data_IF_847806856846
#
_entry.id   IF_847806856846
#
_cell.length_a   1.000
_cell.length_b   1.000
_cell.length_c   1.000
_cell.angle_alpha   90.00
_cell.angle_beta   90.00
_cell.angle_gamma   90.00
#
_symmetry.space_group_name_H-M   'P 1'
#
loop_
_entity.id
_entity.type
_entity.pdbx_description
1 polymer ?
#
# COMPACT_ATOMS: atom_id res chain seq x y z
N UNK A 1 2.99 -49.64 -26.95
CA UNK A 1 2.02 -49.19 -25.91
C UNK A 1 2.72 -48.78 -24.58
N UNK A 2 3.49 -47.71 -25.10
CA UNK A 2 3.60 -46.33 -23.59
C UNK A 2 3.70 -45.21 -24.61
N UNK A 3 2.19 -44.78 -24.38
CA UNK A 3 2.11 -43.01 -25.05
C UNK A 3 0.69 -42.19 -24.14
N UNK A 4 0.37 -43.32 -24.06
CA UNK A 4 -1.22 -43.27 -23.26
C UNK A 4 -0.79 -43.05 -21.89
N UNK A 5 0.23 -43.23 -21.27
CA UNK A 5 0.45 -42.66 -20.24
C UNK A 5 0.95 -41.43 -19.87
N UNK A 6 1.96 -41.04 -20.43
CA UNK A 6 2.46 -39.50 -20.38
C UNK A 6 1.21 -38.42 -20.57
N UNK A 7 -0.02 -38.75 -21.25
CA UNK A 7 -1.18 -37.49 -21.20
C UNK A 7 -1.67 -37.61 -20.11
N UNK A 8 -2.21 -38.50 -19.09
CA UNK A 8 -2.79 -37.75 -18.31
C UNK A 8 -2.10 -37.57 -16.96
N UNK A 9 -0.83 -37.84 -17.21
CA UNK A 9 -0.29 -37.15 -16.29
C UNK A 9 -0.13 -35.24 -16.15
N UNK A 10 -0.05 -35.20 -17.74
CA UNK A 10 0.24 -33.76 -18.21
C UNK A 10 -1.22 -32.92 -17.52
N UNK A 11 -2.65 -33.62 -17.75
CA UNK A 11 -3.47 -33.29 -17.21
C UNK A 11 -4.31 -32.80 -15.67
N UNK A 12 -3.08 -33.61 -15.34
CA UNK A 12 -3.33 -33.07 -13.47
C UNK A 12 -2.72 -31.81 -13.14
N UNK A 13 -2.49 -31.27 -13.84
CA UNK A 13 -1.40 -29.99 -13.16
C UNK A 13 -1.88 -28.95 -13.29
N UNK A 14 -3.05 -28.70 -13.89
CA UNK A 14 -3.70 -27.13 -13.63
C UNK A 14 -5.18 -27.28 -12.42
N UNK A 15 -4.22 -27.33 -11.57
CA UNK A 15 -5.27 -26.93 -9.85
C UNK A 15 -5.11 -24.92 -10.43
N UNK A 16 -6.05 -24.83 -10.95
CA UNK A 16 -6.43 -23.68 -10.38
C UNK A 16 -6.45 -23.46 -9.17
N UNK A 17 -5.08 -22.48 -9.07
CA UNK A 17 -5.09 -21.61 -7.24
C UNK A 17 -6.53 -20.97 -7.52
N UNK A 18 -7.35 -21.89 -6.56
CA UNK A 18 -7.92 -20.59 -5.97
C UNK A 18 -7.82 -20.18 -5.21
N UNK A 19 -7.64 -18.63 -5.58
CA UNK A 19 -7.02 -17.30 -4.83
C UNK A 19 -8.26 -16.99 -3.68
N UNK A 20 -7.88 -17.80 -2.61
CA UNK A 20 -8.82 -17.66 -1.19
C UNK A 20 -8.45 -16.16 -1.15
N UNK A 21 -10.20 -15.77 -1.07
CA UNK A 21 -10.41 -14.49 -0.75
C UNK A 21 -11.00 -14.43 0.51
N UNK A 22 -10.21 -13.73 1.32
CA UNK A 22 -10.68 -13.46 2.93
C UNK A 22 -10.77 -11.97 3.18
N UNK A 23 -11.88 -12.21 4.39
CA UNK A 23 -12.35 -10.59 4.77
C UNK A 23 -11.87 -9.51 4.91
N UNK A 24 -11.53 -8.53 4.25
CA UNK A 24 -10.96 -7.40 4.15
C UNK A 24 -9.85 -7.36 3.13
N UNK A 25 -10.14 -8.34 2.27
CA UNK A 25 -9.75 -8.40 0.77
C UNK A 25 -10.14 -7.70 -0.25
N UNK A 26 -9.47 -6.76 -0.90
CA UNK A 26 -9.72 -5.91 -1.83
C UNK A 26 -10.89 -4.86 -1.44
N UNK A 27 -10.89 -3.95 -0.14
CA UNK A 27 -11.57 -3.33 0.01
C UNK A 27 -11.93 -2.03 -0.61
N UNK A 28 -13.14 -1.66 -0.14
CA UNK A 28 -13.62 -0.61 -1.07
C UNK A 28 -12.44 0.57 -0.42
N UNK A 29 -11.52 1.05 -1.62
CA UNK A 29 -10.73 1.79 -1.16
C UNK A 29 -10.99 3.72 -0.72
N UNK A 30 -12.36 3.67 -0.88
CA UNK A 30 -13.01 5.17 -1.06
C UNK A 30 -13.15 5.31 0.95
N UNK A 31 -13.26 4.04 1.70
CA UNK A 31 -14.10 3.77 2.84
C UNK A 31 -12.37 3.79 3.04
N UNK A 32 -11.50 3.24 2.83
CA UNK A 32 -10.18 3.11 3.99
C UNK A 32 -9.97 4.15 3.64
N UNK A 33 -9.65 5.06 2.57
CA UNK A 33 -8.69 6.44 2.57
C UNK A 33 -9.31 7.37 3.25
N UNK A 34 -10.95 7.40 3.67
CA UNK A 34 -11.31 8.18 4.94
C UNK A 34 -11.52 7.76 6.15
N UNK A 35 -10.88 6.69 6.31
CA UNK A 35 -11.10 5.57 7.92
C UNK A 35 -8.97 5.71 8.08
N UNK A 36 -8.34 5.63 7.19
CA UNK A 36 -7.00 5.55 7.80
C UNK A 36 -6.36 6.87 6.83
N UNK A 37 -6.84 8.00 7.51
CA UNK A 37 -5.60 9.51 6.64
C UNK A 37 -4.45 9.14 6.68
N UNK A 38 -3.86 8.39 8.13
CA UNK A 38 -2.37 8.80 8.20
C UNK A 38 -2.07 7.20 9.02
N UNK A 39 -1.31 6.91 8.30
CA UNK A 39 -0.72 5.40 8.72
C UNK A 39 0.34 5.42 8.37
N UNK A 40 1.36 4.28 9.00
CA UNK A 40 2.85 4.23 9.47
C UNK A 40 3.45 2.79 8.80
N UNK A 41 4.46 2.83 7.52
CA UNK A 41 5.15 1.60 7.11
C UNK A 41 5.55 1.15 8.49
N UNK A 42 4.99 -0.33 8.74
CA UNK A 42 5.49 -1.16 9.32
C UNK A 42 5.99 -2.79 8.78
N UNK A 43 5.28 -2.93 7.64
CA UNK A 43 6.95 -4.19 7.02
C UNK A 43 6.63 -3.30 5.53
N UNK A 44 7.68 -3.94 4.61
CA UNK A 44 7.56 -4.15 3.24
C UNK A 44 8.29 -5.19 2.57
N UNK A 45 7.73 -5.45 1.09
CA UNK A 45 8.72 -6.03 0.58
C UNK A 45 9.38 -5.66 0.13
N UNK A 46 10.29 -4.58 -0.18
CA UNK A 46 11.56 -4.14 -0.39
C UNK A 46 12.25 -3.43 0.20
N UNK A 47 13.53 -3.42 0.65
CA UNK A 47 14.07 -3.19 1.74
C UNK A 47 15.21 -1.81 1.13
N UNK A 48 15.01 -0.94 1.46
CA UNK A 48 15.67 0.87 1.68
C UNK A 48 16.80 0.63 2.88
N UNK A 49 17.71 0.38 2.84
CA UNK A 49 18.92 0.51 4.14
C UNK A 49 18.83 1.69 4.93
N UNK A 50 18.88 3.16 4.25
CA UNK A 50 18.86 4.45 5.04
C UNK A 50 17.51 4.84 5.59
N UNK A 51 16.18 4.20 4.84
CA UNK A 51 15.32 4.48 5.40
C UNK A 51 14.88 4.02 7.19
N UNK A 52 14.73 5.22 7.85
CA UNK A 52 14.29 4.71 8.95
C UNK A 52 13.08 4.73 9.07
N UNK A 53 12.00 5.47 9.24
CA UNK A 53 10.59 5.27 8.84
C UNK A 53 9.65 5.64 7.73
N UNK A 54 8.39 5.63 7.43
CA UNK A 54 7.57 6.57 6.37
C UNK A 54 6.05 6.32 6.89
N UNK A 55 5.45 7.72 6.55
CA UNK A 55 4.03 7.94 6.77
C UNK A 55 3.18 7.97 5.53
N UNK A 56 2.57 7.54 5.70
CA UNK A 56 1.12 7.55 4.41
C UNK A 56 0.24 8.67 5.09
N UNK A 57 -0.24 9.86 4.30
CA UNK A 57 -1.24 10.66 4.46
C UNK A 57 -1.88 10.70 3.72
N UNK A 58 -3.37 11.16 4.11
CA UNK A 58 -4.39 11.76 2.89
C UNK A 58 -4.83 12.72 3.69
N UNK A 59 -4.70 13.64 2.72
CA UNK A 59 -5.21 15.20 3.60
C UNK A 59 -6.07 15.96 2.33
N UNK A 60 -6.71 16.90 3.06
CA UNK A 60 -7.17 18.03 1.55
C UNK A 60 -6.73 19.27 1.68
N UNK A 61 -6.13 19.60 0.70
CA UNK A 61 -5.81 20.92 0.12
C UNK A 61 -6.70 21.96 -0.43
N UNK A 62 -6.96 23.18 0.26
CA UNK A 62 -7.66 24.26 -0.62
C UNK A 62 -7.23 24.46 -1.31
N UNK A 63 -7.18 25.15 -2.77
CA UNK A 63 -6.53 26.08 -3.78
C UNK A 63 -7.61 26.51 -4.25
N UNK A 64 -7.56 28.23 -4.17
CA UNK A 64 -8.38 29.34 -4.06
C UNK A 64 -9.98 28.76 -3.75
N UNK A 65 -10.70 27.95 -4.58
CA UNK A 65 -11.97 27.77 -4.41
C UNK A 65 -12.37 26.12 -3.82
N UNK A 66 -11.41 25.55 -4.66
CA UNK A 66 -11.23 24.36 -4.94
C UNK A 66 -10.93 23.49 -3.88
N UNK A 67 -11.15 22.37 -3.62
CA UNK A 67 -10.68 21.28 -2.29
C UNK A 67 -10.29 20.19 -2.72
N UNK A 68 -8.95 20.20 -3.13
CA UNK A 68 -8.15 18.55 -3.49
C UNK A 68 -8.24 17.70 -2.67
N UNK A 69 -8.42 16.30 -2.30
CA UNK A 69 -7.98 15.25 -1.65
C UNK A 69 -6.29 15.10 -2.23
N UNK A 70 -5.76 14.92 -1.52
CA UNK A 70 -4.08 14.34 -1.67
C UNK A 70 -3.62 13.34 -1.17
N UNK A 71 -3.00 12.36 -1.42
CA UNK A 71 -2.35 11.39 -1.03
C UNK A 71 -0.67 11.62 -1.19
N UNK A 72 0.41 11.30 0.08
CA UNK A 72 1.52 11.69 0.40
C UNK A 72 2.18 10.60 0.60
N UNK A 73 3.51 9.91 0.20
CA UNK A 73 3.99 8.83 1.27
C UNK A 73 5.52 9.91 1.45
N UNK A 74 5.43 9.68 3.16
CA UNK A 74 7.03 10.67 3.36
C UNK A 74 7.59 9.61 3.73
N UNK A 75 8.99 9.18 3.06
CA UNK A 75 9.91 8.67 3.20
C UNK A 75 11.07 9.46 4.30
N UNK A 76 11.14 9.46 5.44
CA UNK A 76 12.37 9.33 6.73
C UNK A 76 13.53 9.10 6.87
N UNK A 77 14.30 9.32 6.12
CA UNK A 77 15.67 8.40 6.37
C UNK A 77 16.43 8.49 7.38
N UNK A 78 17.34 7.76 7.90
CA UNK A 78 18.51 7.81 8.80
C UNK A 78 19.49 9.58 9.50
N UNK A 79 19.41 10.03 8.13
CA UNK A 79 19.99 11.20 8.21
C UNK A 79 19.14 12.59 8.92
N UNK A 80 18.00 12.14 8.82
CA UNK A 80 16.64 12.90 9.42
C UNK A 80 16.17 13.94 8.25
N UNK A 81 16.60 13.52 7.84
CA UNK A 81 16.07 14.20 5.49
C UNK A 81 15.01 13.32 5.28
N UNK A 82 13.95 14.04 5.08
CA UNK A 82 12.69 13.39 4.23
C UNK A 82 13.03 13.53 2.71
N UNK A 83 12.41 12.16 2.08
CA UNK A 83 11.55 12.92 0.67
C UNK A 83 10.33 12.40 0.51
N UNK A 84 9.72 13.31 0.07
CA UNK A 84 7.99 13.12 -0.10
C UNK A 84 7.54 13.83 -1.71
N UNK A 85 6.55 13.24 -2.18
CA UNK A 85 5.91 13.47 -3.83
C UNK A 85 4.15 13.29 -3.57
N UNK A 86 3.40 14.58 -2.67
CA UNK A 86 2.22 14.49 -3.02
C UNK A 86 1.59 14.28 -4.05
N UNK A 87 0.55 13.66 -4.21
CA UNK A 87 0.15 13.22 -5.50
C UNK A 87 -1.66 14.17 -5.29
N UNK A 88 -2.34 14.30 -6.26
CA UNK A 88 -3.70 14.66 -6.09
C UNK A 88 -4.67 13.00 -6.29
N UNK A 89 -5.44 13.06 -5.47
CA UNK A 89 -6.63 11.47 -5.75
C UNK A 89 -7.34 12.50 -6.56
N UNK A 90 -6.98 11.70 -8.13
CA UNK A 90 -8.07 11.54 -9.30
C UNK A 90 -9.53 11.05 -9.29
N UNK A 91 -9.72 9.77 -8.49
CA UNK A 91 -10.84 8.61 -8.48
C UNK A 91 -9.98 7.30 -7.86
N UNK A 92 -10.90 7.18 -7.39
CA UNK A 92 -11.34 5.85 -6.52
C UNK A 92 -12.08 4.57 -7.31
N UNK A 93 -11.28 3.29 -7.51
CA UNK A 93 -12.57 2.60 -8.21
C UNK A 93 -12.37 1.18 -7.80
N UNK A 94 -13.50 0.19 -6.81
CA UNK A 94 -13.18 -0.42 -6.06
C UNK A 94 -11.63 -0.24 -5.21
N UNK A 95 -10.93 -1.13 -4.82
CA UNK A 95 -9.71 -1.58 -3.93
C UNK A 95 -8.15 -0.21 -4.76
N UNK A 96 -8.25 0.34 -5.90
CA UNK A 96 -7.58 1.35 -6.65
C UNK A 96 -7.61 2.53 -6.45
N UNK A 97 -6.70 2.89 -6.19
CA UNK A 97 -5.77 4.70 -6.02
C UNK A 97 -6.01 5.22 -7.16
N UNK A 98 -6.57 6.38 -7.93
CA UNK A 98 -5.87 6.89 -9.04
C UNK A 98 -5.47 8.42 -8.71
N UNK A 99 -4.08 8.21 -8.92
CA UNK A 99 -2.96 9.42 -8.39
C UNK A 99 -2.33 9.94 -9.75
N UNK A 100 -2.94 11.52 -9.49
CA UNK A 100 -2.14 12.62 -9.99
C UNK A 100 -1.56 13.63 -10.02
N UNK A 101 0.00 14.02 -10.56
CA UNK A 101 0.78 15.40 -10.15
C UNK A 101 -0.34 16.49 -10.41
N UNK A 102 -1.26 16.74 -11.21
CA UNK A 102 -1.86 18.04 -11.50
C UNK A 102 -3.78 17.26 -10.79
N UNK A 103 -4.19 18.39 -10.63
CA UNK A 103 -5.79 18.69 -10.05
C UNK A 103 -6.56 17.93 -11.17
N UNK A 104 -6.50 18.77 -12.05
CA UNK A 104 -6.77 19.32 -13.70
C UNK A 104 -8.17 17.81 -14.33
N UNK A 105 -8.90 17.55 -14.36
CA UNK A 105 -9.56 16.26 -15.23
C UNK A 105 -8.63 16.01 -16.44
N UNK A 106 -8.22 17.24 -17.26
CA UNK A 106 -7.91 16.95 -18.37
C UNK A 106 -6.21 15.71 -18.61
N UNK A 107 -5.41 16.40 -17.59
CA UNK A 107 -4.76 14.99 -17.27
C UNK A 107 -4.51 14.03 -16.76
N UNK A 108 -4.40 12.97 -16.95
CA UNK A 108 -4.63 11.24 -16.92
C UNK A 108 -4.02 10.72 -15.27
N UNK A 109 -4.59 9.99 -14.94
CA UNK A 109 -3.85 9.68 -13.63
C UNK A 109 -2.53 9.26 -13.69
N UNK A 110 -1.07 9.41 -13.52
CA UNK A 110 0.36 8.39 -13.84
C UNK A 110 0.31 8.12 -12.93
N UNK A 111 0.07 7.49 -11.85
CA UNK A 111 0.27 6.32 -10.67
C UNK A 111 -0.92 5.92 -10.02
N UNK A 112 -1.28 4.36 -9.83
CA UNK A 112 -2.22 3.55 -8.95
C UNK A 112 -1.80 3.21 -7.98
N UNK A 113 -2.38 3.38 -6.98
CA UNK A 113 -2.23 2.59 -5.16
C UNK A 113 -3.32 1.60 -5.31
N UNK A 114 -3.20 0.21 -4.85
CA UNK A 114 -3.82 -0.37 -4.60
C UNK A 114 -3.95 -0.94 -2.91
N UNK A 115 -4.87 -0.91 -2.67
CA UNK A 115 -5.28 -1.43 -1.36
C UNK A 115 -5.67 -2.71 -1.13
N UNK A 116 -5.10 -3.59 -1.23
CA UNK A 116 -5.18 -5.26 -1.30
C UNK A 116 -5.57 -5.46 -0.15
N UNK A 117 -5.31 -5.40 1.48
CA UNK A 117 -6.19 -5.31 2.00
C UNK A 117 -6.38 -4.16 3.32
N UNK A 118 -7.19 -4.14 3.56
CA UNK A 118 -7.43 -3.38 5.35
C UNK A 118 -8.70 -3.87 5.84
N UNK A 119 -8.60 -3.51 7.49
CA UNK A 119 -9.61 -3.93 8.48
C UNK A 119 -10.26 -2.78 8.81
N UNK A 120 -9.91 -1.40 7.71
CA UNK A 120 -10.54 -0.31 7.68
C UNK A 120 -10.00 0.92 8.94
N UNK A 121 -10.11 -0.54 10.54
CA UNK A 121 -9.51 0.57 11.51
C UNK A 121 -8.18 0.61 11.73
N UNK A 122 -7.43 -0.04 11.65
CA UNK A 122 -5.98 -0.09 11.94
C UNK A 122 -5.16 -0.31 11.11
N UNK A 123 -5.03 -0.91 9.87
CA UNK A 123 -3.79 -1.20 8.77
C UNK A 123 -4.96 -1.19 7.52
N UNK A 124 -3.84 -1.24 6.27
CA UNK A 124 -3.73 -1.45 5.21
C UNK A 124 -2.76 -2.34 4.70
N UNK A 125 -2.89 -3.08 3.23
CA UNK A 125 -1.65 -3.38 2.80
C UNK A 125 -1.83 -2.71 1.42
N UNK A 126 -0.60 -2.35 0.77
CA UNK A 126 -0.45 -1.57 -0.75
C UNK A 126 0.22 -2.12 -1.45
N UNK A 127 -0.08 -2.01 -2.38
CA UNK A 127 0.60 -2.15 -3.79
C UNK A 127 0.67 -0.61 -4.48
N UNK A 128 1.84 -0.79 -4.97
CA UNK A 128 1.86 0.10 -5.93
C UNK A 128 2.52 -0.61 -7.73
N UNK A 129 1.73 -1.08 -8.36
CA UNK A 129 2.12 -1.82 -9.11
C UNK A 129 3.00 -0.94 -10.34
N UNK A 130 3.12 -0.07 -10.51
CA UNK A 130 3.55 1.11 -11.58
C UNK A 130 5.28 1.04 -11.10
N UNK A 131 5.58 0.22 -10.34
CA UNK A 131 7.06 0.87 -9.48
C UNK A 131 7.99 -0.45 -10.50
N UNK A 132 9.48 0.31 -10.32
CA UNK A 132 10.74 -0.03 -10.50
C UNK A 132 10.71 -1.50 -9.50
N UNK A 133 10.62 -1.55 -8.77
CA UNK A 133 11.16 -1.81 -7.86
C UNK A 133 10.65 -3.87 -8.17
N UNK A 134 11.99 -4.70 -7.82
CA UNK A 134 11.29 -6.07 -8.02
C UNK A 134 9.92 -6.61 -7.22
N UNK A 135 9.33 -7.34 -7.50
CA UNK A 135 8.45 -7.77 -6.75
C UNK A 135 6.85 -6.80 -6.30
N UNK A 136 6.97 -5.80 -7.02
CA UNK A 136 5.87 -4.56 -6.83
C UNK A 136 6.29 -4.17 -5.28
N UNK A 137 6.06 -2.85 -5.05
CA UNK A 137 6.51 -2.03 -3.59
C UNK A 137 5.22 -2.08 -2.82
N UNK A 138 5.30 -3.57 -2.41
CA UNK A 138 4.21 -3.77 -1.40
C UNK A 138 4.49 -3.48 -0.19
N UNK A 139 3.44 -2.95 1.15
CA UNK A 139 3.81 -2.55 2.07
C UNK A 139 2.43 -2.65 3.41
N UNK A 140 2.82 -2.76 4.28
CA UNK A 140 1.79 -3.27 5.47
C UNK A 140 2.15 -1.74 5.89
N UNK A 141 0.70 -0.77 6.15
CA UNK A 141 0.78 0.45 6.62
C UNK A 141 -0.34 0.53 7.82
N UNK A 142 -0.30 0.72 9.23
CA UNK A 142 -0.76 0.89 10.27
C UNK A 142 -0.54 2.23 11.18
N UNK A 143 -1.90 2.23 11.77
CA UNK A 143 -2.31 3.04 12.62
C UNK A 143 -1.26 3.23 13.46
N UNK A 144 -1.11 5.00 14.36
CA UNK A 144 0.00 4.61 15.47
C UNK A 144 -0.08 3.79 16.73
N UNK A 145 -0.98 3.33 17.31
CA UNK A 145 -1.88 2.66 18.40
C UNK A 145 -1.03 1.58 18.08
N UNK A 146 -1.78 0.99 16.75
CA UNK A 146 -1.21 -0.96 16.53
C UNK A 146 0.12 -1.35 16.00
N UNK A 147 1.29 0.46 15.27
CA UNK A 147 2.58 0.06 15.24
C UNK A 147 3.69 -0.86 16.21
N UNK A 148 3.37 -1.00 17.06
CA UNK A 148 4.03 -1.77 18.13
C UNK A 148 3.27 -3.01 18.65
N UNK A 149 1.86 -3.22 18.39
CA UNK A 149 1.72 -4.95 18.78
C UNK A 149 -0.12 -4.79 17.49
N UNK A 150 0.69 -4.89 16.01
CA UNK A 150 -0.42 -4.81 15.41
C UNK A 150 -1.06 -6.21 15.40
N UNK A 151 -2.40 -5.90 14.73
CA UNK A 151 -3.00 -6.78 14.94
C UNK A 151 -2.75 -8.15 13.48
N UNK A 152 -2.86 -9.30 14.15
CA UNK A 152 -2.22 -10.45 13.59
C UNK A 152 -2.66 -10.85 11.90
N UNK A 153 -3.99 -10.20 11.56
CA UNK A 153 -5.10 -10.41 10.74
C UNK A 153 -3.82 -9.35 9.37
N UNK A 154 -3.59 -8.36 9.85
CA UNK A 154 -2.88 -7.34 8.87
C UNK A 154 -1.51 -8.16 8.43
N UNK A 155 -0.75 -8.97 9.75
CA UNK A 155 0.47 -9.50 8.94
C UNK A 155 0.33 -10.05 7.81
N UNK A 156 -0.86 -11.34 8.45
CA UNK A 156 -0.86 -12.46 7.44
C UNK A 156 -1.85 -11.81 6.47
N UNK A 157 -2.16 -11.04 6.04
CA UNK A 157 -2.76 -10.57 5.13
C UNK A 157 -1.62 -9.85 3.92
N UNK A 158 -0.63 -9.34 5.00
CA UNK A 158 0.49 -9.11 4.41
C UNK A 158 1.23 -9.69 4.02
N UNK A 159 1.45 -11.23 4.26
CA UNK A 159 2.10 -12.21 4.03
C UNK A 159 1.22 -13.06 3.17
N UNK A 160 -0.10 -13.23 3.03
CA UNK A 160 -1.31 -13.41 1.61
C UNK A 160 -0.94 -12.75 0.58
N UNK A 161 -0.94 -11.34 0.59
CA UNK A 161 -0.66 -10.69 -0.74
C UNK A 161 0.58 -10.06 -0.77
N UNK A 162 1.72 -9.89 -0.12
CA UNK A 162 2.96 -9.35 -0.03
C UNK A 162 4.32 -10.43 -0.61
N UNK A 163 3.88 -12.00 0.38
CA UNK A 163 4.83 -12.91 0.37
C UNK A 163 5.33 -12.68 1.62
N UNK A 164 6.61 -13.24 1.76
CA UNK A 164 7.75 -12.64 3.28
C UNK A 164 7.87 -11.05 3.00
N UNK A 165 7.79 -10.79 3.90
CA UNK A 165 8.75 -9.47 4.19
C UNK A 165 9.84 -9.13 3.89
N UNK A 166 10.55 -8.36 3.02
CA UNK A 166 12.37 -7.87 3.30
C UNK A 166 12.40 -7.29 3.97
N UNK A 167 11.70 -6.50 5.09
CA UNK A 167 12.27 -5.43 6.40
C UNK A 167 10.96 -5.51 6.78
N UNK A 168 11.01 -5.33 8.29
CA UNK A 168 9.96 -4.68 9.06
C UNK A 168 10.72 -3.57 10.04
N UNK A 169 9.64 -2.34 10.18
CA UNK A 169 10.28 -1.19 10.58
C UNK A 169 9.92 -0.81 12.37
N UNK A 170 10.99 -0.73 12.82
CA UNK A 170 10.94 -0.68 14.76
C UNK A 170 10.69 0.25 15.34
N UNK A 171 10.21 1.45 14.35
CA UNK A 171 10.09 2.99 14.97
C UNK A 171 9.70 3.78 14.07
N UNK A 172 8.52 4.56 14.65
CA UNK A 172 7.89 5.77 13.60
C UNK A 172 8.05 6.80 14.69
N UNK A 173 9.15 7.27 15.23
CA UNK A 173 9.37 8.28 16.30
C UNK A 173 9.84 9.40 15.35
N UNK A 174 10.55 9.28 14.50
CA UNK A 174 10.78 10.67 13.62
C UNK A 174 9.25 10.85 12.80
N UNK A 175 8.59 10.50 12.51
CA UNK A 175 7.39 10.26 11.43
C UNK A 175 6.42 10.72 12.36
N UNK A 176 6.37 10.35 13.74
CA UNK A 176 4.41 10.88 14.12
C UNK A 176 4.03 12.04 14.41
N UNK A 177 5.03 13.10 14.62
CA UNK A 177 5.09 14.34 14.83
C UNK A 177 5.57 15.67 13.42
N UNK A 178 5.77 14.89 13.05
CA UNK A 178 6.08 15.52 11.55
C UNK A 178 4.85 15.89 11.03
N UNK A 179 4.30 17.21 11.00
CA UNK A 179 3.69 17.76 9.85
C UNK A 179 4.07 18.96 9.17
N UNK A 180 5.23 19.04 8.60
CA UNK A 180 5.99 19.94 7.76
C UNK A 180 6.18 19.33 6.49
N UNK A 181 5.22 18.64 5.87
CA UNK A 181 5.32 17.37 4.46
C UNK A 181 4.27 18.59 3.84
N UNK A 182 5.19 19.58 2.59
CA UNK A 182 4.38 20.55 1.61
C UNK A 182 3.25 19.69 0.79
#
# INVERSE_FOLDING_TARGET
MIAALFLVIQLLGQSESQTIICDGDFPNASEVIVKLPRTYLLQSAFNVSTLDCAVQLLYNETYHTETYKKYNLVYVYTTGKYQDQPFYVKGVVNYTIFLGYWPDEYFPPEKKEEVVYSDIESCMVTKNPNTHFPNNACSLLVTKETFYNPNKKCTEAFTRHCGDYAYTYTSIRNCVNRTDYN
#
